data_IF_504072658469
#
_entry.id   IF_504072658469
#
_cell.length_a   1.000
_cell.length_b   1.000
_cell.length_c   1.000
_cell.angle_alpha   90.00
_cell.angle_beta   90.00
_cell.angle_gamma   90.00
#
_symmetry.space_group_name_H-M   'P 1'
#
loop_
_entity.id
_entity.type
_entity.pdbx_description
1 polymer ?
#
# COMPACT_ATOMS: atom_id res chain seq x y z
N UNK A 1 -15.94 6.41 -12.65
CA UNK A 1 -15.60 5.34 -13.36
C UNK A 1 -15.27 3.72 -12.51
N UNK A 2 -15.77 2.96 -12.98
CA UNK A 2 -15.76 1.59 -12.44
C UNK A 2 -14.43 0.28 -12.58
N UNK A 3 -13.78 0.03 -11.94
CA UNK A 3 -12.53 -0.67 -12.34
C UNK A 3 -12.94 -1.95 -11.75
N UNK A 4 -12.59 -3.15 -13.04
CA UNK A 4 -12.64 -4.19 -12.22
C UNK A 4 -11.61 -4.76 -11.80
N UNK A 5 -11.35 -5.39 -10.41
CA UNK A 5 -9.70 -5.99 -10.19
C UNK A 5 -10.19 -7.27 -9.69
N UNK A 6 -9.18 -8.24 -10.51
CA UNK A 6 -9.09 -9.89 -10.11
C UNK A 6 -8.12 -10.04 -9.18
N UNK A 7 -8.47 -10.73 -7.74
CA UNK A 7 -7.99 -11.11 -6.81
C UNK A 7 -8.45 -12.85 -6.24
N UNK A 8 -7.29 -13.20 -5.79
CA UNK A 8 -7.21 -14.22 -5.28
C UNK A 8 -7.95 -14.85 -4.09
N UNK A 9 -8.83 -15.65 -4.13
CA UNK A 9 -10.06 -16.25 -2.87
C UNK A 9 -9.74 -15.64 -1.82
N UNK A 10 -8.23 -15.87 -1.24
CA UNK A 10 -7.95 -15.76 -0.28
C UNK A 10 -7.55 -14.32 0.50
N UNK A 11 -7.00 -13.75 -0.25
CA UNK A 11 -7.33 -11.96 -0.50
C UNK A 11 -8.56 -11.28 -0.56
N UNK A 12 -9.97 -11.80 -0.97
CA UNK A 12 -11.28 -11.44 -0.64
C UNK A 12 -11.50 -11.81 1.00
N UNK A 13 -11.08 -13.29 1.06
CA UNK A 13 -11.61 -13.22 2.68
C UNK A 13 -10.70 -12.70 3.46
N UNK A 14 -9.78 -12.41 3.27
CA UNK A 14 -8.87 -11.17 4.16
C UNK A 14 -9.52 -10.04 4.30
N UNK A 15 -9.81 -9.90 2.59
CA UNK A 15 -10.68 -8.21 2.38
C UNK A 15 -11.92 -8.29 3.59
N UNK A 16 -12.71 -9.17 3.58
CA UNK A 16 -14.13 -9.40 4.26
C UNK A 16 -13.70 -9.38 5.72
N UNK A 17 -12.26 -10.04 6.41
CA UNK A 17 -12.28 -9.65 7.85
C UNK A 17 -11.87 -8.28 8.35
N UNK A 18 -10.84 -7.91 7.10
CA UNK A 18 -10.71 -6.42 7.88
C UNK A 18 -12.06 -5.44 7.55
N UNK A 19 -12.96 -5.50 6.44
CA UNK A 19 -14.21 -5.11 6.06
C UNK A 19 -14.93 -4.84 7.92
N UNK A 20 -14.89 -6.36 8.22
CA UNK A 20 -15.63 -6.24 9.55
C UNK A 20 -14.74 -5.47 10.80
N UNK A 21 -13.56 -5.41 10.95
CA UNK A 21 -12.61 -4.84 11.95
C UNK A 21 -12.90 -2.90 11.79
N UNK A 22 -12.57 -2.64 10.46
CA UNK A 22 -13.15 -1.29 9.89
C UNK A 22 -14.72 -0.64 9.78
N UNK A 23 -15.53 -1.72 10.36
CA UNK A 23 -16.89 -1.18 10.34
C UNK A 23 -17.40 -1.12 9.25
N UNK A 24 -16.65 -1.21 7.56
CA UNK A 24 -16.94 -0.41 6.60
C UNK A 24 -18.04 -1.12 6.08
N UNK A 25 -19.22 -0.13 5.35
CA UNK A 25 -20.39 -1.08 4.76
C UNK A 25 -20.15 -1.70 3.40
N UNK A 26 -19.04 -1.45 2.61
CA UNK A 26 -18.64 -2.30 1.64
C UNK A 26 -17.19 -2.42 1.50
N UNK A 27 -16.76 -3.50 0.42
CA UNK A 27 -15.76 -3.56 0.17
C UNK A 27 -14.83 -2.58 -0.55
N UNK A 28 -15.84 -1.83 -1.48
CA UNK A 28 -14.54 -0.28 -1.78
C UNK A 28 -14.50 0.77 -1.13
N UNK A 29 -15.14 0.98 0.23
CA UNK A 29 -14.66 1.65 1.12
C UNK A 29 -13.93 1.27 1.99
N UNK A 30 -13.62 -0.11 2.35
CA UNK A 30 -12.54 -0.64 2.84
C UNK A 30 -11.12 -0.23 2.20
N UNK A 31 -11.49 -0.90 0.60
CA UNK A 31 -10.26 -0.98 0.20
C UNK A 31 -9.73 0.58 0.16
N UNK A 32 -10.58 1.95 -0.18
CA UNK A 32 -10.38 3.44 0.03
C UNK A 32 -9.75 3.72 1.63
N UNK A 33 -10.39 3.34 2.82
CA UNK A 33 -10.05 3.44 4.23
C UNK A 33 -8.56 2.75 4.09
N UNK A 34 -8.34 1.47 3.42
CA UNK A 34 -6.51 1.02 3.38
C UNK A 34 -5.69 2.14 2.99
N UNK A 35 -6.08 2.25 1.42
CA UNK A 35 -5.14 3.24 0.75
C UNK A 35 -4.99 4.45 1.60
N UNK A 36 -5.69 5.02 1.95
CA UNK A 36 -5.71 6.35 3.09
C UNK A 36 -4.71 5.96 4.22
N UNK A 37 -4.61 5.55 5.13
CA UNK A 37 -4.07 4.79 5.74
C UNK A 37 -2.80 4.34 5.50
N UNK A 38 -2.55 3.79 3.89
CA UNK A 38 -0.91 3.71 3.29
C UNK A 38 -0.22 5.02 2.99
N UNK A 39 -1.42 5.67 2.30
CA UNK A 39 -0.64 7.09 2.02
C UNK A 39 -0.29 8.08 3.11
N UNK A 40 -1.18 7.78 4.13
CA UNK A 40 -0.46 8.52 5.81
C UNK A 40 0.12 7.81 6.63
N UNK A 41 1.35 7.52 6.56
CA UNK A 41 2.00 6.48 6.94
C UNK A 41 2.44 7.50 8.30
N UNK A 42 2.07 7.67 9.71
CA UNK A 42 1.96 7.92 10.64
C UNK A 42 3.34 8.32 11.52
N UNK A 43 4.27 7.71 10.95
CA UNK A 43 5.98 7.94 10.97
C UNK A 43 6.81 7.94 9.45
N UNK A 44 7.08 8.73 8.79
CA UNK A 44 8.24 8.71 8.18
C UNK A 44 8.91 7.36 8.76
N UNK A 45 9.19 6.47 8.24
CA UNK A 45 10.14 5.68 8.20
C UNK A 45 11.34 5.36 7.03
N UNK A 46 11.34 6.70 6.55
CA UNK A 46 12.57 7.38 5.80
C UNK A 46 13.98 7.44 6.66
N UNK A 47 14.32 6.48 6.85
CA UNK A 47 15.65 6.50 7.42
C UNK A 47 15.44 5.53 8.80
N UNK A 48 14.45 4.91 9.16
CA UNK A 48 14.04 4.59 10.63
C UNK A 48 14.73 3.15 10.07
N UNK A 49 14.92 2.59 9.58
CA UNK A 49 16.05 1.46 8.72
C UNK A 49 17.40 1.96 9.11
N UNK A 50 17.60 1.44 10.86
CA UNK A 50 19.25 1.34 10.77
C UNK A 50 19.82 0.14 10.33
N UNK A 51 20.82 0.60 9.36
CA UNK A 51 21.26 0.02 8.47
C UNK A 51 21.70 0.07 6.61
N UNK A 52 20.55 0.76 6.64
CA UNK A 52 20.75 1.31 4.66
C UNK A 52 21.59 2.28 4.94
N UNK A 53 22.79 2.17 4.05
CA UNK A 53 23.73 3.42 3.94
C UNK A 53 22.98 4.43 3.63
N UNK A 54 22.61 5.75 4.22
CA UNK A 54 22.16 7.24 3.80
C UNK A 54 22.73 7.59 2.96
N UNK A 55 23.61 7.15 1.52
CA UNK A 55 23.63 7.43 0.36
C UNK A 55 22.86 6.95 -0.34
N UNK A 56 21.94 7.03 -1.24
CA UNK A 56 20.77 6.93 -2.45
C UNK A 56 21.94 7.61 -3.56
N UNK A 57 23.24 7.08 -3.73
CA UNK A 57 23.70 7.66 -4.96
C UNK A 57 22.93 7.35 -6.44
N UNK A 58 22.36 8.46 -7.35
CA UNK A 58 21.84 8.27 -8.17
C UNK A 58 22.51 7.66 -9.34
N UNK A 59 22.62 6.53 -9.75
CA UNK A 59 23.52 5.74 -10.73
C UNK A 59 23.16 6.60 -11.78
N UNK A 60 24.43 7.35 -13.07
CA UNK A 60 24.19 8.01 -13.80
C UNK A 60 24.20 7.11 -15.44
N UNK A 61 23.29 5.48 -15.11
CA UNK A 61 23.77 5.16 -16.63
C UNK A 61 22.48 5.18 -17.23
N UNK A 62 22.38 6.59 -17.41
CA UNK A 62 21.26 6.49 -18.96
C UNK A 62 20.86 5.19 -19.22
N UNK A 63 20.08 4.34 -19.19
CA UNK A 63 19.30 2.91 -20.11
C UNK A 63 18.86 3.34 -21.40
N UNK A 64 18.92 4.27 -22.36
CA UNK A 64 18.35 4.90 -23.09
C UNK A 64 19.42 5.75 -24.19
N UNK A 65 20.57 5.21 -24.41
CA UNK A 65 21.58 5.08 -25.37
C UNK A 65 20.81 3.97 -27.16
#
# INVERSE_FOLDING_TARGET
MNTTIAVKQDTLDMLKHVKDELRAETLDATIKQLVLLMKQPKKSMFGSLRGIRTTFKREKHDRFD
#
